data_IF_982495100608
#
_entry.id   IF_982495100608
#
_cell.length_a   1.000
_cell.length_b   1.000
_cell.length_c   1.000
_cell.angle_alpha   90.00
_cell.angle_beta   90.00
_cell.angle_gamma   90.00
#
_symmetry.space_group_name_H-M   'P 1'
#
loop_
_entity.id
_entity.type
_entity.pdbx_description
1 polymer ?
#
# COMPACT_ATOMS: atom_id res chain seq x y z
N UNK A 1 -16.75 -38.61 17.23
CA UNK A 1 -15.73 -38.28 15.95
C UNK A 1 -15.75 -37.45 14.88
N UNK A 2 -16.43 -36.61 14.72
CA UNK A 2 -17.18 -36.18 13.43
C UNK A 2 -17.36 -35.06 13.65
N UNK A 3 -17.93 -34.40 15.01
CA UNK A 3 -18.15 -33.17 15.55
C UNK A 3 -16.96 -32.17 15.87
N UNK A 4 -15.84 -32.86 16.07
CA UNK A 4 -14.71 -32.16 16.28
C UNK A 4 -13.84 -31.52 14.71
N UNK A 5 -13.90 -32.14 13.97
CA UNK A 5 -13.54 -31.89 12.82
C UNK A 5 -13.69 -30.91 11.76
N UNK A 6 -15.77 -30.53 12.34
CA UNK A 6 -16.40 -29.45 11.47
C UNK A 6 -15.80 -28.14 12.26
N UNK A 7 -15.31 -28.01 13.61
CA UNK A 7 -14.93 -27.15 14.62
C UNK A 7 -13.37 -26.36 14.04
N UNK A 8 -12.53 -26.72 13.39
CA UNK A 8 -11.35 -26.62 12.87
C UNK A 8 -11.20 -26.41 11.81
N UNK A 9 -12.43 -26.59 10.77
CA UNK A 9 -12.83 -25.87 9.32
C UNK A 9 -12.98 -24.32 9.59
N UNK A 10 -13.40 -23.88 10.77
CA UNK A 10 -13.77 -22.70 10.90
C UNK A 10 -13.30 -21.90 11.82
N UNK A 11 -11.82 -22.41 12.08
CA UNK A 11 -10.90 -21.93 12.45
C UNK A 11 -9.61 -21.60 11.45
N UNK A 12 -9.69 -21.99 10.29
CA UNK A 12 -8.82 -21.65 9.19
C UNK A 12 -9.68 -20.69 8.20
N UNK A 13 -10.63 -19.57 8.78
CA UNK A 13 -10.59 -18.38 8.12
C UNK A 13 -8.73 -17.64 7.85
N UNK A 14 -8.99 -18.09 6.92
CA UNK A 14 -7.24 -17.55 5.83
C UNK A 14 -7.68 -15.98 6.13
N UNK A 15 -6.69 -15.31 6.57
CA UNK A 15 -6.78 -13.63 6.75
C UNK A 15 -6.67 -13.50 5.11
N UNK A 16 -7.38 -13.64 4.30
CA UNK A 16 -7.25 -13.02 3.06
C UNK A 16 -7.14 -11.57 3.15
N UNK A 17 -6.21 -11.14 2.34
CA UNK A 17 -6.04 -9.26 2.68
C UNK A 17 -5.96 -8.70 1.50
N UNK A 18 -7.21 -7.87 0.97
CA UNK A 18 -7.07 -7.31 0.08
C UNK A 18 -6.72 -5.73 0.32
N UNK A 19 -5.76 -5.12 0.18
CA UNK A 19 -4.93 -4.07 0.16
C UNK A 19 -5.00 -3.33 -0.82
N UNK A 20 -5.64 -2.30 -1.53
CA UNK A 20 -5.81 -1.07 -2.56
C UNK A 20 -4.66 -0.21 -2.12
N UNK A 21 -3.80 0.27 -2.44
CA UNK A 21 -3.37 1.30 -2.32
C UNK A 21 -2.96 2.16 -3.44
N UNK A 22 -3.27 3.51 -3.23
CA UNK A 22 -3.17 4.53 -4.58
C UNK A 22 -2.33 5.52 -3.69
N UNK A 23 -1.53 5.74 -5.30
CA UNK A 23 -0.21 6.94 -5.23
C UNK A 23 -1.24 7.81 -6.33
N UNK A 24 -0.98 9.07 -5.21
CA UNK A 24 -1.46 10.50 -6.16
C UNK A 24 -0.52 11.33 -6.23
N UNK A 25 0.04 11.98 -7.39
CA UNK A 25 0.26 13.22 -7.14
C UNK A 25 -0.83 14.40 -6.51
N UNK A 26 0.01 15.01 -5.97
CA UNK A 26 0.16 16.29 -5.34
C UNK A 26 0.29 17.76 -5.50
N UNK A 27 1.57 17.63 -6.97
CA UNK A 27 2.57 18.64 -7.37
C UNK A 27 2.31 18.13 -8.39
N UNK A 28 2.87 19.94 -9.22
CA UNK A 28 3.26 19.91 -10.50
C UNK A 28 4.64 19.23 -11.06
N UNK A 29 5.52 19.28 -9.60
CA UNK A 29 6.66 18.36 -9.93
C UNK A 29 6.71 17.18 -10.52
N UNK A 30 7.59 16.58 -11.84
CA UNK A 30 8.12 15.30 -12.49
C UNK A 30 8.69 14.38 -11.53
N UNK A 31 7.91 13.28 -11.04
CA UNK A 31 8.91 12.22 -10.06
C UNK A 31 8.51 10.96 -10.80
N UNK A 32 8.80 9.61 -10.22
CA UNK A 32 8.46 8.45 -10.28
C UNK A 32 8.11 7.75 -9.45
N UNK A 33 6.41 6.57 -8.94
CA UNK A 33 6.57 5.95 -7.60
C UNK A 33 6.51 4.97 -7.82
N UNK A 34 7.02 3.87 -7.27
CA UNK A 34 6.51 2.71 -6.98
C UNK A 34 6.07 1.99 -5.62
N UNK A 35 5.26 1.27 -5.94
CA UNK A 35 4.86 0.16 -4.20
C UNK A 35 5.20 -0.88 -4.13
N UNK A 36 5.55 -1.24 -3.28
CA UNK A 36 6.07 -2.65 -2.61
C UNK A 36 4.94 -3.52 -1.25
N UNK A 37 4.34 -4.85 -1.92
CA UNK A 37 3.53 -4.95 -0.64
C UNK A 37 4.81 -5.81 0.29
N UNK A 38 3.91 -5.78 1.52
CA UNK A 38 4.51 -7.05 2.36
C UNK A 38 5.29 -8.53 2.05
N UNK A 39 4.62 -8.85 0.77
CA UNK A 39 4.91 -10.54 0.02
C UNK A 39 6.12 -10.23 -0.76
N UNK A 40 6.13 -8.77 -1.43
CA UNK A 40 7.47 -8.51 -2.21
C UNK A 40 7.24 -8.14 -3.47
N UNK A 41 5.93 -8.66 -3.79
CA UNK A 41 5.20 -8.25 -5.38
C UNK A 41 5.44 -6.49 -5.08
N UNK A 42 5.56 -6.41 -6.88
CA UNK A 42 6.04 -4.72 -6.82
C UNK A 42 4.79 -4.07 -8.12
N UNK A 43 4.30 -2.86 -7.81
CA UNK A 43 3.90 -2.53 -9.22
C UNK A 43 4.81 -2.10 -9.83
N UNK A 44 4.37 -2.00 -11.25
CA UNK A 44 5.58 -1.10 -12.18
C UNK A 44 5.86 0.24 -11.32
N UNK A 45 6.87 1.03 -12.02
CA UNK A 45 7.29 2.14 -11.27
C UNK A 45 6.55 3.46 -12.74
N UNK A 46 5.88 3.59 -12.28
CA UNK A 46 5.00 5.08 -12.72
C UNK A 46 5.40 6.21 -13.02
N UNK A 47 5.64 7.21 -13.89
CA UNK A 47 5.98 8.12 -13.78
C UNK A 47 4.44 9.09 -13.68
N UNK A 48 4.91 10.41 -12.82
CA UNK A 48 3.60 11.59 -12.72
C UNK A 48 4.37 12.17 -13.21
N UNK A 49 3.41 12.78 -14.35
CA UNK A 49 4.04 14.23 -14.78
C UNK A 49 2.96 15.83 -14.88
N UNK A 50 2.24 15.20 -14.31
CA UNK A 50 0.89 16.02 -14.28
C UNK A 50 0.48 16.24 -12.21
N UNK A 51 0.03 16.91 -11.81
CA UNK A 51 -0.56 16.89 -10.50
C UNK A 51 -2.11 16.19 -10.75
N UNK A 52 -2.63 15.61 -9.76
CA UNK A 52 -3.80 14.46 -9.53
C UNK A 52 -4.01 13.46 -10.15
N UNK A 53 -2.51 13.38 -10.88
CA UNK A 53 -2.60 11.52 -11.50
C UNK A 53 -2.70 10.83 -10.24
N UNK A 54 -3.24 9.61 -11.15
CA UNK A 54 -2.94 8.73 -9.77
C UNK A 54 -3.21 6.83 -10.34
N UNK A 55 -2.06 6.27 -9.65
CA UNK A 55 -2.07 4.92 -10.32
C UNK A 55 -2.78 4.08 -8.88
N UNK A 56 -2.60 2.79 -9.01
CA UNK A 56 -3.75 2.14 -8.02
C UNK A 56 -2.65 0.61 -8.20
N UNK A 57 -2.42 0.20 -7.00
CA UNK A 57 -2.25 -1.14 -6.85
C UNK A 57 -2.49 -1.96 -5.63
N UNK A 58 -3.24 -3.05 -6.06
CA UNK A 58 -4.41 -4.15 -5.32
C UNK A 58 -2.89 -5.40 -5.42
N UNK A 59 -3.18 -5.36 -3.88
CA UNK A 59 -2.66 -6.69 -3.30
C UNK A 59 -3.55 -7.35 -2.97
N UNK A 60 -3.67 -9.01 -3.44
CA UNK A 60 -4.40 -9.71 -2.43
C UNK A 60 -3.81 -11.21 -2.68
N UNK A 61 -3.75 -11.60 -0.91
CA UNK A 61 -2.28 -12.34 -0.54
C UNK A 61 -2.98 -13.21 0.51
N UNK A 62 -2.97 -14.07 0.34
CA UNK A 62 -3.67 -15.46 1.58
C UNK A 62 -2.73 -15.39 3.09
N UNK A 63 -1.50 -14.48 2.93
CA UNK A 63 -1.27 -14.16 4.09
C UNK A 63 -0.70 -12.57 3.99
N UNK A 64 -0.55 -11.99 5.22
CA UNK A 64 -0.56 -10.93 5.59
C UNK A 64 0.25 -10.35 6.24
N UNK A 65 0.76 -8.33 6.87
CA UNK A 65 1.55 -8.27 7.48
C UNK A 65 2.85 -8.69 7.66
N UNK A 66 2.93 -9.68 7.26
CA UNK A 66 4.47 -10.69 7.15
C UNK A 66 5.35 -9.59 7.07
N UNK A 67 5.69 -8.36 6.16
CA UNK A 67 6.60 -7.05 6.39
C UNK A 67 6.00 -6.18 6.35
N UNK A 68 6.65 -4.86 6.21
CA UNK A 68 6.10 -3.83 5.62
C UNK A 68 5.71 -3.60 4.10
N UNK A 69 5.02 -2.67 3.98
CA UNK A 69 4.96 -2.36 2.23
C UNK A 69 5.73 -0.95 2.72
N UNK A 70 6.30 -0.67 0.94
CA UNK A 70 6.89 0.21 1.18
C UNK A 70 6.16 1.07 -0.33
N UNK A 71 6.22 2.50 -0.09
CA UNK A 71 5.59 3.52 -0.88
C UNK A 71 6.95 3.91 -1.33
N UNK A 72 7.83 4.44 -2.44
CA UNK A 72 8.98 4.89 -2.64
C UNK A 72 8.68 5.66 -3.86
N UNK A 73 9.31 7.05 -3.75
CA UNK A 73 9.24 7.98 -4.47
C UNK A 73 11.00 8.31 -5.38
N UNK A 74 11.02 8.71 -6.81
CA UNK A 74 12.12 9.11 -7.55
C UNK A 74 12.12 10.56 -7.87
N UNK A 75 13.14 10.76 -8.10
CA UNK A 75 13.14 12.31 -8.80
C UNK A 75 13.23 12.20 -10.07
N UNK A 76 12.93 13.03 -10.83
CA UNK A 76 12.86 13.54 -12.46
C UNK A 76 14.33 12.63 -13.36
N UNK A 77 15.51 12.37 -11.96
CA UNK A 77 16.26 12.16 -12.87
C UNK A 77 16.90 10.73 -12.09
N UNK A 78 15.39 10.06 -11.80
CA UNK A 78 14.93 8.42 -11.21
C UNK A 78 15.88 8.04 -10.14
N UNK A 79 16.30 9.24 -9.52
CA UNK A 79 17.01 8.42 -8.01
C UNK A 79 16.27 8.65 -6.41
N UNK A 80 16.26 7.79 -5.70
CA UNK A 80 15.76 8.09 -4.52
C UNK A 80 15.04 9.39 -4.18
N UNK A 81 14.11 9.64 -3.93
CA UNK A 81 13.74 10.68 -2.91
C UNK A 81 13.21 10.32 -1.83
N UNK A 82 12.16 9.54 -1.90
CA UNK A 82 11.91 9.32 -0.14
C UNK A 82 11.12 7.92 -0.50
N UNK A 83 11.34 7.12 0.80
CA UNK A 83 10.97 5.77 0.96
C UNK A 83 9.91 5.31 2.64
N UNK A 84 8.13 5.42 2.17
CA UNK A 84 8.02 5.41 3.46
C UNK A 84 7.37 3.74 3.39
N UNK A 85 7.53 3.11 5.47
CA UNK A 85 7.31 1.74 5.43
C UNK A 85 6.08 2.05 5.97
N UNK A 86 5.80 0.64 5.94
CA UNK A 86 4.49 0.77 6.88
C UNK A 86 3.78 -0.55 6.72
N UNK A 87 3.35 -0.98 7.74
CA UNK A 87 1.96 -2.13 8.16
C UNK A 87 0.86 -2.11 7.45
N UNK A 88 0.69 -2.62 6.56
CA UNK A 88 -1.00 -2.41 5.95
C UNK A 88 -1.39 -4.03 6.07
N UNK A 89 -2.63 -4.25 6.71
CA UNK A 89 -3.25 -5.25 7.19
C UNK A 89 -4.84 -5.71 6.71
N UNK A 90 -5.47 -6.70 6.55
CA UNK A 90 -6.66 -6.86 6.54
C UNK A 90 -7.53 -6.22 5.22
N UNK A 91 -8.72 -6.08 4.91
CA UNK A 91 -9.23 -5.52 4.02
C UNK A 91 -9.91 -4.06 3.47
N UNK A 92 -8.94 -3.72 2.70
CA UNK A 92 -9.05 -2.22 2.71
C UNK A 92 -8.29 -1.28 1.94
N UNK A 93 -8.46 0.09 1.94
CA UNK A 93 -7.94 0.88 0.76
C UNK A 93 -7.35 2.07 1.19
N UNK A 94 -5.95 2.63 1.19
CA UNK A 94 -5.30 3.85 1.38
C UNK A 94 -4.78 4.46 0.28
N UNK A 95 -4.98 5.69 0.60
CA UNK A 95 -4.30 6.61 -0.48
C UNK A 95 -2.74 7.59 0.10
N UNK A 96 -2.08 7.44 -0.40
CA UNK A 96 -0.93 8.50 -0.61
C UNK A 96 -0.61 9.56 -1.56
N UNK A 97 -0.36 10.81 -0.33
CA UNK A 97 0.01 11.75 -2.25
C UNK A 97 1.21 12.37 -1.85
N UNK A 98 1.67 12.69 -3.04
CA UNK A 98 3.36 12.88 -3.21
C UNK A 98 2.86 14.68 -3.46
N UNK A 99 4.02 15.17 -2.43
CA UNK A 99 3.87 16.91 -2.68
C UNK A 99 4.97 17.05 -3.21
N UNK A 100 5.61 18.45 -3.35
CA UNK A 100 6.64 19.35 -3.82
C UNK A 100 8.05 18.54 -3.29
N UNK A 101 8.24 18.04 -1.64
CA UNK A 101 9.11 17.48 -1.13
C UNK A 101 9.12 16.36 -1.85
N UNK A 102 8.12 15.85 -2.42
CA UNK A 102 8.33 14.42 -2.97
C UNK A 102 7.78 13.17 -2.01
N UNK A 103 7.51 14.05 -1.06
CA UNK A 103 7.43 12.50 0.41
C UNK A 103 6.09 12.04 0.23
N UNK A 104 5.82 11.00 0.11
CA UNK A 104 3.91 10.01 0.15
C UNK A 104 3.81 10.49 1.37
N UNK A 105 2.78 10.62 1.58
CA UNK A 105 1.78 11.07 2.51
C UNK A 105 0.38 10.98 2.58
N UNK A 106 0.18 9.52 3.61
CA UNK A 106 -0.84 8.70 3.64
C UNK A 106 -2.16 9.90 3.88
N UNK A 107 -3.14 9.70 3.12
CA UNK A 107 -4.23 10.84 3.16
C UNK A 107 -5.70 10.63 3.81
N UNK A 108 -6.13 9.43 3.39
CA UNK A 108 -6.99 8.37 3.92
C UNK A 108 -7.03 6.89 3.84
N UNK A 109 -8.05 6.33 4.58
CA UNK A 109 -8.09 4.79 5.03
C UNK A 109 -8.90 4.40 5.39
N UNK A 110 -9.75 3.42 4.63
CA UNK A 110 -10.78 2.78 4.97
C UNK A 110 -10.76 0.92 5.05
N UNK A 111 -10.96 0.85 6.21
CA UNK A 111 -10.71 -0.69 6.55
C UNK A 111 -9.56 -1.17 6.69
N UNK A 112 -8.58 -0.63 6.36
CA UNK A 112 -7.49 -0.74 5.91
C UNK A 112 -6.62 -0.71 7.66
N UNK A 113 -6.10 -2.11 8.34
CA UNK A 113 -5.33 -1.70 9.59
C UNK A 113 -4.15 -1.10 9.37
N UNK A 114 -3.35 -0.37 9.80
CA UNK A 114 -2.04 0.40 9.97
C UNK A 114 -2.05 0.67 10.44
N UNK A 115 -0.37 0.37 10.97
CA UNK A 115 0.67 0.66 11.96
C UNK A 115 1.97 1.53 10.97
N UNK A 116 2.55 2.74 11.57
CA UNK A 116 3.26 3.61 11.17
C UNK A 116 3.26 4.45 11.04
N UNK A 117 3.65 5.14 9.91
CA UNK A 117 3.16 6.66 9.31
C UNK A 117 1.58 6.40 8.39
N UNK A 118 0.52 6.12 9.59
CA UNK A 118 -0.49 5.98 9.09
C UNK A 118 -1.67 7.26 8.83
N UNK A 119 -2.77 7.50 7.94
CA UNK A 119 -3.74 8.52 8.23
C UNK A 119 -4.75 7.69 9.30
N UNK A 120 -5.51 8.39 10.19
CA UNK A 120 -6.77 8.62 11.05
C UNK A 120 -7.57 7.87 10.10
N UNK A 121 -8.37 7.68 10.46
CA UNK A 121 -9.57 6.80 10.28
C UNK A 121 -10.72 7.62 9.76
#
# INVERSE_FOLDING_TARGET
MRITILLLVFLSVALACDIIVHLKSDTDKKFSGQIAASNGKKSERWSYVKKLTKNTFQQKADECGLKDWEISTFDDTGKPAHTVKVTLDGIGRVTYKVGDDLKPVQKDRQGAICKGQCAPL
#
